data_IF_299873131880
#
_entry.id   IF_299873131880
#
_cell.length_a   1.000
_cell.length_b   1.000
_cell.length_c   1.000
_cell.angle_alpha   90.00
_cell.angle_beta   90.00
_cell.angle_gamma   90.00
#
_symmetry.space_group_name_H-M   'P 1'
#
loop_
_entity.id
_entity.type
_entity.pdbx_description
1 polymer ?
#
# COMPACT_ATOMS: atom_id res chain seq x y z
N UNK A 1 -31.89 0.57 -9.55
CA UNK A 1 -30.27 1.44 -9.05
C UNK A 1 -29.88 1.08 -10.90
N UNK A 2 -29.08 2.28 -11.49
CA UNK A 2 -28.00 1.40 -12.57
C UNK A 2 -27.01 0.34 -12.41
N UNK A 3 -26.96 -0.31 -13.25
CA UNK A 3 -25.62 -1.66 -12.95
C UNK A 3 -24.73 -1.41 -12.31
N UNK A 4 -24.25 -0.70 -13.44
CA UNK A 4 -22.78 -0.17 -12.78
C UNK A 4 -22.52 0.79 -11.81
N UNK A 5 -23.55 1.82 -10.97
CA UNK A 5 -23.36 2.03 -9.73
C UNK A 5 -23.93 0.84 -8.85
N UNK A 6 -24.39 -0.42 -8.91
CA UNK A 6 -24.59 -0.92 -8.12
C UNK A 6 -23.07 -1.93 -8.05
N UNK A 7 -22.22 -2.40 -8.99
CA UNK A 7 -21.43 -2.76 -9.02
C UNK A 7 -20.14 -1.89 -8.40
N UNK A 8 -20.36 -0.46 -8.13
CA UNK A 8 -19.05 0.28 -7.86
C UNK A 8 -19.46 0.34 -6.07
N UNK A 9 -20.53 0.23 -5.88
CA UNK A 9 -20.44 0.04 -4.45
C UNK A 9 -20.52 -0.65 -3.85
N UNK A 10 -21.09 -2.44 -4.42
CA UNK A 10 -20.59 -3.50 -4.06
C UNK A 10 -18.94 -3.80 -3.72
N UNK A 11 -18.15 -3.44 -5.11
CA UNK A 11 -16.73 -3.82 -4.87
C UNK A 11 -16.05 -2.66 -4.21
N UNK A 12 -17.09 -1.36 -3.72
CA UNK A 12 -16.58 -0.31 -2.94
C UNK A 12 -16.44 -1.15 -1.76
N UNK A 13 -17.46 -1.83 -0.98
CA UNK A 13 -17.72 -2.84 0.03
C UNK A 13 -16.51 -3.81 -0.10
N UNK A 14 -16.46 -4.65 -1.14
CA UNK A 14 -15.44 -5.18 -1.07
C UNK A 14 -14.03 -5.23 -1.07
N UNK A 15 -13.36 -4.16 -1.83
CA UNK A 15 -12.26 -3.52 -1.50
C UNK A 15 -11.64 -2.93 -0.37
N UNK A 16 -12.92 -2.41 0.04
CA UNK A 16 -12.76 -1.93 1.93
C UNK A 16 -12.42 -3.01 2.71
N UNK A 17 -13.22 -4.23 2.67
CA UNK A 17 -12.93 -5.11 3.96
C UNK A 17 -11.78 -6.16 3.25
N UNK A 18 -11.05 -6.02 2.11
CA UNK A 18 -10.40 -6.66 1.26
C UNK A 18 -8.79 -6.13 1.76
N UNK A 19 -8.88 -4.62 1.68
CA UNK A 19 -7.85 -3.82 1.98
C UNK A 19 -7.58 -3.96 3.58
N UNK A 20 -8.92 -3.87 4.75
CA UNK A 20 -8.78 -4.40 5.91
C UNK A 20 -7.98 -5.37 6.29
N UNK A 21 -8.12 -6.31 5.53
CA UNK A 21 -8.27 -7.79 6.28
C UNK A 21 -6.88 -7.30 6.03
N UNK A 22 -6.09 -7.31 4.71
CA UNK A 22 -4.70 -7.13 4.82
C UNK A 22 -3.91 -6.54 5.68
N UNK A 23 -4.28 -4.97 6.13
CA UNK A 23 -3.96 -4.19 7.03
C UNK A 23 -3.89 -4.75 8.50
N UNK A 24 -4.90 -5.15 8.84
CA UNK A 24 -5.22 -5.66 9.94
C UNK A 24 -4.22 -6.86 10.50
N UNK A 25 -3.72 -7.36 9.42
CA UNK A 25 -2.32 -8.61 10.10
C UNK A 25 -0.99 -7.59 10.29
N UNK A 26 -0.86 -6.36 10.32
CA UNK A 26 0.05 -5.78 10.03
C UNK A 26 0.66 -5.54 11.62
N UNK A 27 -0.35 -5.45 12.32
CA UNK A 27 0.70 -4.53 13.87
C UNK A 27 0.68 -5.86 14.79
N UNK A 28 -0.05 -7.02 14.29
CA UNK A 28 0.30 -8.36 15.45
C UNK A 28 1.24 -9.64 14.82
N UNK A 29 1.40 -9.56 13.61
CA UNK A 29 1.85 -10.45 12.83
C UNK A 29 4.13 -10.38 13.46
N UNK A 30 4.13 -9.46 13.85
CA UNK A 30 5.81 -9.38 14.59
C UNK A 30 5.24 -10.09 16.36
N UNK A 31 4.61 -9.58 16.89
CA UNK A 31 4.06 -10.06 18.06
C UNK A 31 3.74 -11.65 18.31
N UNK A 32 2.64 -12.21 17.01
CA UNK A 32 2.53 -13.43 16.90
C UNK A 32 4.09 -14.42 16.92
N UNK A 33 4.97 -14.04 15.64
CA UNK A 33 6.08 -14.69 15.93
C UNK A 33 6.83 -14.55 17.37
N UNK A 34 6.44 -14.42 18.41
CA UNK A 34 6.93 -14.06 19.41
C UNK A 34 6.62 -15.71 20.10
N UNK A 35 5.01 -15.42 19.93
CA UNK A 35 4.42 -16.88 20.25
C UNK A 35 4.20 -17.49 20.06
N UNK A 36 4.72 -17.81 18.59
CA UNK A 36 5.04 -19.20 18.61
C UNK A 36 6.69 -19.35 18.32
N UNK A 37 7.37 -19.01 19.57
CA UNK A 37 8.64 -19.67 19.85
C UNK A 37 9.99 -18.98 18.99
N UNK A 38 9.61 -17.73 17.86
CA UNK A 38 10.58 -16.90 17.49
C UNK A 38 11.44 -15.48 18.10
N UNK A 39 12.07 -15.80 19.39
CA UNK A 39 12.55 -14.69 19.85
C UNK A 39 13.96 -14.20 19.02
N UNK A 40 15.13 -15.26 18.47
CA UNK A 40 15.64 -14.82 18.01
C UNK A 40 15.66 -14.08 16.49
N UNK A 41 16.01 -12.80 15.84
CA UNK A 41 15.93 -12.39 14.99
C UNK A 41 14.58 -12.22 14.25
N UNK A 42 13.57 -11.47 15.45
CA UNK A 42 12.33 -11.59 15.02
C UNK A 42 11.91 -10.23 13.79
N UNK A 43 12.55 -9.40 13.82
CA UNK A 43 12.61 -8.32 13.00
C UNK A 43 13.06 -8.75 11.59
N UNK A 44 13.94 -10.00 11.44
CA UNK A 44 13.85 -10.31 10.08
C UNK A 44 13.51 -11.12 10.04
N UNK A 45 12.53 -12.30 10.45
CA UNK A 45 11.52 -12.72 9.87
C UNK A 45 10.78 -11.92 9.62
N UNK A 46 10.22 -11.02 10.63
CA UNK A 46 8.73 -9.31 10.24
C UNK A 46 9.89 -9.32 8.68
N UNK A 47 10.28 -8.70 8.74
CA UNK A 47 11.13 -8.18 7.16
C UNK A 47 10.90 -9.22 6.23
N UNK A 48 10.97 -10.30 5.98
CA UNK A 48 11.11 -11.42 5.37
C UNK A 48 9.61 -11.93 4.95
N UNK A 49 8.85 -11.98 5.98
CA UNK A 49 6.72 -12.42 5.82
C UNK A 49 6.76 -11.36 4.62
N UNK A 50 6.85 -9.91 5.41
CA UNK A 50 6.07 -8.85 4.66
C UNK A 50 6.84 -8.52 3.19
N UNK A 51 8.04 -8.74 3.54
CA UNK A 51 8.76 -8.80 1.65
C UNK A 51 8.75 -9.73 0.55
N UNK A 52 8.44 -10.87 1.28
CA UNK A 52 8.34 -12.19 0.39
C UNK A 52 6.46 -12.06 0.19
N UNK A 53 5.48 -11.46 0.39
CA UNK A 53 4.12 -11.74 -0.10
C UNK A 53 3.91 -10.73 -1.01
N UNK A 54 5.21 -9.26 -1.19
CA UNK A 54 5.51 -8.29 -2.31
C UNK A 54 5.59 -8.71 -3.15
N UNK A 55 6.93 -9.33 -3.35
CA UNK A 55 7.64 -9.76 -3.88
C UNK A 55 7.25 -10.96 -5.01
N UNK A 56 6.40 -11.82 -4.54
CA UNK A 56 5.57 -13.08 -4.88
C UNK A 56 4.31 -12.52 -5.88
N UNK A 57 3.64 -11.63 -5.04
CA UNK A 57 2.29 -10.76 -5.95
C UNK A 57 3.14 -10.09 -7.15
N UNK A 58 4.18 -9.30 -7.22
CA UNK A 58 4.38 -8.74 -7.97
C UNK A 58 4.93 -9.42 -9.28
N UNK A 59 5.85 -10.61 -8.57
CA UNK A 59 5.76 -11.56 -10.15
C UNK A 59 4.77 -12.61 -10.38
N UNK A 60 3.51 -12.36 -10.03
CA UNK A 60 2.27 -13.29 -10.07
C UNK A 60 1.39 -12.33 -10.96
N UNK A 61 1.45 -10.50 -10.58
CA UNK A 61 0.71 -9.63 -11.12
C UNK A 61 0.76 -10.27 -12.81
N UNK A 62 1.24 -10.38 -13.18
CA UNK A 62 1.44 -9.76 -15.27
C UNK A 62 0.85 -11.26 -15.26
N UNK A 63 0.87 -12.40 -14.75
CA UNK A 63 0.19 -13.75 -14.94
C UNK A 63 -1.12 -13.16 -14.86
N UNK A 64 -1.96 -13.40 -13.49
CA UNK A 64 -3.26 -13.23 -12.93
C UNK A 64 -3.89 -11.82 -14.14
N UNK A 65 -3.11 -10.66 -14.46
CA UNK A 65 -3.34 -10.22 -15.37
C UNK A 65 -4.10 -10.55 -16.78
N UNK A 66 -3.69 -11.30 -17.18
CA UNK A 66 -3.07 -11.92 -19.28
C UNK A 66 -4.63 -13.16 -18.74
N UNK A 67 -4.59 -13.83 -17.80
CA UNK A 67 -5.99 -14.86 -17.18
C UNK A 67 -7.18 -13.90 -17.16
N UNK A 68 -6.87 -12.53 -16.46
CA UNK A 68 -8.69 -11.77 -16.11
C UNK A 68 -8.67 -11.28 -17.48
N UNK A 69 -8.01 -10.54 -18.48
CA UNK A 69 -8.17 -10.25 -19.74
C UNK A 69 -9.02 -11.82 -20.64
N UNK A 70 -8.27 -12.81 -20.49
CA UNK A 70 -9.07 -14.26 -21.22
C UNK A 70 -10.15 -14.62 -20.67
N UNK A 71 -10.40 -14.91 -19.31
CA UNK A 71 -11.51 -15.30 -18.95
C UNK A 71 -12.96 -14.27 -17.79
N UNK A 72 -12.27 -12.88 -18.07
CA UNK A 72 -12.92 -12.23 -16.94
C UNK A 72 -12.42 -11.71 -15.83
N UNK A 73 -12.60 -10.91 -15.22
CA UNK A 73 -12.55 -9.70 -14.41
C UNK A 73 -12.83 -10.45 -12.90
N UNK A 74 -14.55 -10.34 -13.09
CA UNK A 74 -14.98 -10.99 -11.99
C UNK A 74 -15.02 -12.44 -11.27
N UNK A 75 -14.33 -13.84 -12.01
CA UNK A 75 -14.07 -14.96 -11.57
C UNK A 75 -12.47 -14.78 -11.22
N UNK A 76 -11.99 -13.70 -11.79
CA UNK A 76 -10.20 -13.22 -11.07
C UNK A 76 -10.60 -12.78 -9.76
N UNK A 77 -11.34 -12.25 -9.66
CA UNK A 77 -11.79 -11.18 -7.93
C UNK A 77 -12.16 -12.15 -7.27
N UNK A 78 -13.16 -13.19 -7.18
CA UNK A 78 -14.06 -14.50 -6.30
C UNK A 78 -12.93 -15.26 -6.23
N UNK A 79 -12.02 -15.72 -7.33
CA UNK A 79 -11.08 -16.41 -6.57
C UNK A 79 -9.66 -16.21 -5.82
N UNK A 80 -9.56 -15.10 -6.27
CA UNK A 80 -8.18 -14.19 -5.69
C UNK A 80 -9.00 -14.09 -4.06
N UNK A 81 -10.18 -13.81 -3.65
CA UNK A 81 -11.30 -13.65 -2.06
C UNK A 81 -10.94 -15.04 -1.56
N UNK A 82 -11.37 -16.14 -2.63
CA UNK A 82 -11.39 -17.67 -1.56
C UNK A 82 -10.44 -17.67 -1.45
N UNK A 83 -8.80 -17.66 -1.95
CA UNK A 83 -7.80 -17.73 -1.75
C UNK A 83 -7.38 -16.97 -0.85
N UNK A 84 -7.48 -15.88 -0.47
CA UNK A 84 -7.14 -15.30 0.81
C UNK A 84 -7.98 -15.62 1.80
N UNK A 85 -9.11 -16.15 1.74
CA UNK A 85 -9.85 -16.67 2.68
C UNK A 85 -9.14 -17.73 3.50
N UNK A 86 -8.96 -18.80 2.58
CA UNK A 86 -8.17 -20.38 3.23
C UNK A 86 -6.96 -19.70 3.61
N UNK A 87 -6.43 -18.54 3.18
CA UNK A 87 -4.85 -18.82 3.38
C UNK A 87 -4.85 -18.04 4.86
N UNK A 88 -5.81 -17.28 4.99
CA UNK A 88 -5.45 -16.48 6.31
C UNK A 88 -6.13 -17.30 7.14
N UNK A 89 -7.10 -18.59 6.89
CA UNK A 89 -7.66 -19.46 7.82
C UNK A 89 -6.79 -20.29 8.28
N UNK A 90 -5.54 -20.39 7.53
CA UNK A 90 -4.95 -21.55 7.69
C UNK A 90 -3.89 -20.70 8.29
N UNK A 91 -3.46 -19.62 8.65
CA UNK A 91 -2.31 -18.55 9.38
C UNK A 91 -3.06 -18.86 10.66
N UNK A 92 -4.18 -19.44 11.06
CA UNK A 92 -4.45 -19.18 12.23
C UNK A 92 -3.92 -20.45 12.89
N UNK A 93 -3.88 -21.67 11.70
CA UNK A 93 -3.23 -22.50 12.67
C UNK A 93 -1.77 -23.07 12.97
N UNK A 94 -0.85 -22.14 12.42
CA UNK A 94 0.34 -22.44 12.17
C UNK A 94 1.10 -22.59 13.36
N UNK A 95 2.12 -23.35 13.37
CA UNK A 95 3.02 -23.70 14.75
C UNK A 95 4.25 -23.35 14.60
N UNK A 96 5.15 -22.61 13.43
CA UNK A 96 6.47 -22.55 12.88
C UNK A 96 6.46 -21.41 12.05
N UNK A 97 7.47 -20.45 12.09
CA UNK A 97 8.09 -19.67 10.94
C UNK A 97 7.71 -19.79 9.83
N UNK A 98 8.30 -21.09 9.47
CA UNK A 98 8.20 -21.56 7.86
C UNK A 98 6.81 -21.92 7.38
N UNK A 99 5.80 -21.70 7.94
CA UNK A 99 4.70 -22.37 7.63
C UNK A 99 4.08 -20.71 6.84
N UNK A 100 4.21 -20.08 8.21
CA UNK A 100 3.50 -18.34 8.24
C UNK A 100 4.15 -18.08 6.60
N UNK A 101 5.40 -18.11 6.52
CA UNK A 101 6.44 -18.02 5.18
C UNK A 101 5.79 -18.55 3.75
N UNK A 102 5.32 -19.59 4.23
CA UNK A 102 5.32 -20.52 2.54
C UNK A 102 3.50 -19.74 2.12
N UNK A 103 2.87 -19.42 3.52
CA UNK A 103 1.52 -18.73 3.30
C UNK A 103 1.21 -18.02 2.94
N UNK A 104 2.93 -16.64 3.33
CA UNK A 104 2.50 -15.70 3.11
C UNK A 104 3.07 -15.31 1.10
N UNK A 105 3.91 -16.38 1.07
CA UNK A 105 4.36 -16.42 -0.44
C UNK A 105 3.34 -17.20 -1.43
N UNK A 106 2.05 -17.86 -0.99
CA UNK A 106 1.22 -18.36 -1.64
C UNK A 106 0.01 -16.94 -1.53
N UNK A 107 -0.26 -15.90 -0.55
CA UNK A 107 -0.77 -14.80 -0.33
C UNK A 107 -0.20 -13.88 -1.63
N UNK A 108 0.62 -13.45 -1.74
CA UNK A 108 1.09 -12.86 -2.90
C UNK A 108 1.23 -13.76 -4.20
N UNK A 109 1.30 -14.62 -4.61
CA UNK A 109 1.17 -15.84 -5.50
C UNK A 109 0.16 -15.48 -6.21
N UNK A 110 -0.98 -15.70 -4.79
CA UNK A 110 -2.75 -15.84 -5.37
C UNK A 110 -3.93 -14.47 -5.42
N UNK A 111 -2.97 -13.44 -4.65
CA UNK A 111 -3.52 -12.01 -4.46
C UNK A 111 -4.18 -11.56 -6.04
N UNK A 112 -5.03 -10.71 -6.05
CA UNK A 112 -5.12 -9.78 -7.33
C UNK A 112 -7.00 -9.24 -7.24
N UNK A 113 -7.32 -9.25 -6.19
CA UNK A 113 -8.81 -9.29 -5.95
C UNK A 113 -8.73 -7.52 -6.32
N UNK A 114 -7.96 -6.51 -5.67
CA UNK A 114 -7.93 -5.39 -5.21
C UNK A 114 -7.78 -4.78 -6.90
N UNK A 115 -6.69 -5.27 -7.80
CA UNK A 115 -6.58 -5.01 -9.04
C UNK A 115 -7.37 -5.28 -9.97
N UNK A 116 -8.13 -6.56 -9.86
CA UNK A 116 -9.44 -7.29 -10.76
C UNK A 116 -10.64 -5.99 -10.41
N UNK A 117 -10.57 -5.66 -9.33
CA UNK A 117 -11.81 -4.46 -8.96
C UNK A 117 -11.72 -3.09 -9.97
N UNK A 118 -10.24 -2.39 -9.63
CA UNK A 118 -9.95 -1.31 -10.47
C UNK A 118 -10.26 -1.99 -11.82
N UNK A 119 -9.91 -2.56 -12.56
CA UNK A 119 -9.87 -3.55 -14.01
C UNK A 119 -11.49 -3.47 -14.05
N UNK A 120 -12.37 -4.25 -13.19
CA UNK A 120 -13.70 -4.16 -13.91
C UNK A 120 -14.51 -2.95 -13.39
N UNK A 121 -14.27 -2.14 -12.59
CA UNK A 121 -14.69 -1.24 -12.63
C UNK A 121 -14.38 -0.08 -13.98
N UNK A 122 -12.99 -0.03 -14.36
CA UNK A 122 -12.60 0.71 -15.28
C UNK A 122 -13.10 0.41 -16.74
N UNK A 123 -13.74 -1.21 -16.73
CA UNK A 123 -14.57 -1.08 -18.06
C UNK A 123 -15.77 -1.59 -18.10
N UNK A 124 -16.36 -1.74 -17.20
CA UNK A 124 -17.96 -1.78 -16.98
C UNK A 124 -18.66 0.13 -16.20
N UNK A 125 -18.37 0.41 -16.02
CA UNK A 125 -18.42 2.20 -15.87
C UNK A 125 -18.22 2.94 -17.18
N UNK A 126 -19.53 3.77 -17.72
CA UNK A 126 -19.48 4.79 -18.50
C UNK A 126 -18.37 5.78 -18.66
N UNK A 127 -17.62 5.81 -19.71
CA UNK A 127 -16.40 6.93 -19.79
C UNK A 127 -16.63 8.12 -18.95
N UNK A 128 -17.23 8.54 -19.31
CA UNK A 128 -17.96 10.62 -18.44
C UNK A 128 -17.17 10.40 -16.70
N UNK A 129 -17.99 8.72 -16.79
CA UNK A 129 -17.92 9.01 -15.07
C UNK A 129 -16.83 7.56 -14.64
N UNK A 130 -15.63 7.25 -15.11
CA UNK A 130 -14.55 6.07 -14.69
C UNK A 130 -13.95 6.42 -13.53
N UNK A 131 -13.05 8.31 -13.61
CA UNK A 131 -12.61 9.12 -13.26
C UNK A 131 -12.89 8.59 -11.75
N UNK A 132 -14.26 9.02 -11.61
CA UNK A 132 -15.28 9.03 -10.18
C UNK A 132 -15.48 7.88 -9.77
N UNK A 133 -15.16 6.70 -10.52
CA UNK A 133 -15.59 5.00 -9.81
C UNK A 133 -14.18 4.52 -10.07
N UNK A 134 -12.77 5.10 -10.00
CA UNK A 134 -11.76 4.52 -9.56
C UNK A 134 -11.39 5.12 -8.78
N UNK A 135 -11.67 6.95 -8.20
CA UNK A 135 -11.30 7.67 -7.10
C UNK A 135 -12.13 6.87 -6.08
N UNK A 136 -14.01 6.50 -6.37
CA UNK A 136 -14.25 5.67 -5.30
C UNK A 136 -13.46 4.37 -4.73
N UNK A 137 -12.84 3.44 -5.96
CA UNK A 137 -12.12 2.37 -5.25
C UNK A 137 -11.48 2.72 -4.63
N UNK A 138 -10.34 3.58 -4.92
CA UNK A 138 -8.92 3.92 -4.35
C UNK A 138 -9.82 4.56 -2.79
N UNK A 139 -10.52 5.52 -2.84
CA UNK A 139 -11.08 5.44 -1.33
C UNK A 139 -11.30 4.75 0.13
N UNK A 140 -12.14 3.15 -0.84
CA UNK A 140 -12.23 2.01 -0.16
C UNK A 140 -11.01 1.31 0.10
N UNK A 141 -9.86 1.17 -0.52
CA UNK A 141 -8.29 1.03 -0.43
C UNK A 141 -8.02 2.01 0.50
N UNK A 142 -7.98 2.82 0.52
CA UNK A 142 -7.06 3.59 1.73
C UNK A 142 -7.79 3.31 3.10
N UNK A 143 -9.21 3.48 2.93
CA UNK A 143 -9.85 3.38 4.22
C UNK A 143 -9.95 2.26 4.78
N UNK A 144 -9.69 1.16 3.99
CA UNK A 144 -9.32 -0.15 4.61
C UNK A 144 -8.13 -0.35 5.11
N UNK A 145 -7.13 0.21 4.62
CA UNK A 145 -5.96 0.46 4.84
C UNK A 145 -5.78 1.19 6.64
N UNK A 146 -6.75 1.85 6.58
CA UNK A 146 -6.37 3.07 8.08
C UNK A 146 -7.11 1.92 9.01
N UNK A 147 -8.20 1.26 8.60
CA UNK A 147 -9.43 1.21 9.36
C UNK A 147 -8.85 -0.59 9.80
N UNK A 148 -8.12 -0.92 9.13
CA UNK A 148 -7.32 -2.63 9.12
C UNK A 148 -6.86 -2.80 10.66
N UNK A 149 -5.56 -1.65 10.73
CA UNK A 149 -4.68 -2.39 12.06
C UNK A 149 -5.79 -1.80 13.12
N UNK A 150 -6.50 -1.20 13.02
CA UNK A 150 -7.51 -0.79 14.82
C UNK A 150 -8.43 -2.12 14.65
N UNK A 151 -9.15 -2.85 13.24
CA UNK A 151 -9.59 -3.80 13.85
C UNK A 151 -8.55 -5.36 14.39
N UNK A 152 -7.59 -5.29 13.62
CA UNK A 152 -6.77 -6.17 13.90
C UNK A 152 -6.81 -5.99 15.05
N UNK A 153 -5.70 -4.80 15.51
CA UNK A 153 -5.49 -4.80 16.90
C UNK A 153 -6.78 -5.25 18.14
N UNK A 154 -7.40 -4.61 17.92
CA UNK A 154 -9.00 -4.95 18.57
C UNK A 154 -9.46 -6.58 18.74
N UNK A 155 -9.36 -6.97 17.22
CA UNK A 155 -9.98 -8.34 17.38
C UNK A 155 -8.34 -9.35 18.02
N UNK A 156 -7.34 -9.17 17.70
CA UNK A 156 -6.26 -9.56 18.86
C UNK A 156 -6.42 -9.59 20.19
N UNK A 157 -6.72 -8.27 20.77
CA UNK A 157 -7.08 -8.50 21.91
C UNK A 157 -8.43 -9.13 22.38
N UNK A 158 -9.14 -9.47 21.74
CA UNK A 158 -11.08 -10.05 22.13
C UNK A 158 -10.55 -11.77 21.78
N UNK A 159 -10.11 -11.85 20.92
CA UNK A 159 -9.88 -13.32 20.16
C UNK A 159 -8.42 -14.14 20.21
N UNK A 160 -7.76 -13.32 20.80
CA UNK A 160 -6.52 -13.53 20.67
C UNK A 160 -5.47 -13.59 18.77
N UNK A 161 -4.51 -12.80 18.99
CA UNK A 161 -3.49 -13.03 18.30
C UNK A 161 -3.60 -14.04 16.38
N UNK A 162 -3.95 -15.25 17.29
CA UNK A 162 -4.22 -16.41 16.07
C UNK A 162 -5.27 -16.12 15.66
N UNK A 163 -6.40 -16.33 16.13
CA UNK A 163 -7.97 -15.91 15.51
C UNK A 163 -8.01 -14.72 14.93
N UNK A 164 -7.19 -13.84 15.10
CA UNK A 164 -7.44 -12.40 14.18
C UNK A 164 -7.11 -13.08 12.81
N UNK A 165 -6.18 -13.91 12.78
CA UNK A 165 -6.18 -13.90 10.70
C UNK A 165 -7.32 -14.83 10.58
N UNK A 166 -7.78 -15.65 10.80
CA UNK A 166 -8.78 -16.87 10.90
C UNK A 166 -10.54 -15.29 10.86
N UNK A 167 -10.66 -14.23 11.57
CA UNK A 167 -11.59 -13.43 11.21
C UNK A 167 -11.17 -12.39 10.00
N UNK A 168 -9.99 -12.23 9.60
CA UNK A 168 -9.81 -11.25 8.62
C UNK A 168 -10.27 -12.25 7.27
N UNK A 169 -9.75 -13.45 6.91
CA UNK A 169 -10.21 -14.26 6.49
C UNK A 169 -11.97 -14.54 5.97
N UNK A 170 -12.36 -14.69 7.64
CA UNK A 170 -14.27 -14.59 7.55
C UNK A 170 -14.61 -13.05 6.62
N UNK A 171 -13.96 -12.31 7.31
CA UNK A 171 -14.48 -10.86 6.71
C UNK A 171 -14.15 -10.92 4.81
N UNK A 172 -12.98 -11.44 4.70
CA UNK A 172 -13.08 -11.51 2.94
C UNK A 172 -14.14 -12.35 2.64
N UNK A 173 -14.05 -13.43 3.01
CA UNK A 173 -15.04 -14.89 2.60
C UNK A 173 -16.47 -14.10 2.67
N UNK A 174 -16.79 -13.03 3.69
CA UNK A 174 -18.19 -12.21 3.10
C UNK A 174 -17.76 -11.45 1.81
N UNK A 175 -17.35 -10.49 1.94
CA UNK A 175 -17.27 -9.77 0.86
C UNK A 175 -16.93 -10.67 -0.66
N UNK A 176 -16.37 -11.33 -0.48
CA UNK A 176 -16.53 -12.68 -1.91
C UNK A 176 -17.70 -12.91 -2.53
N UNK A 177 -18.45 -13.41 -0.91
CA UNK A 177 -19.91 -13.66 -1.56
C UNK A 177 -21.01 -12.29 -1.40
N UNK A 178 -20.95 -11.57 -0.98
CA UNK A 178 -21.49 -10.23 -1.96
C UNK A 178 -21.35 -10.07 -3.28
N UNK A 179 -19.80 -10.25 -3.62
CA UNK A 179 -19.39 -9.60 -5.06
C UNK A 179 -19.91 -11.27 -5.98
N UNK A 180 -20.13 -12.18 -5.60
CA UNK A 180 -20.72 -13.63 -6.17
C UNK A 180 -22.11 -12.99 -6.56
N UNK A 181 -23.06 -12.72 -5.86
CA UNK A 181 -24.36 -12.55 -6.03
C UNK A 181 -24.55 -11.20 -6.33
N UNK A 182 -23.73 -10.38 -6.17
CA UNK A 182 -24.68 -8.30 -6.32
C UNK A 182 -23.78 -8.31 -7.63
N UNK A 183 -22.37 -8.39 -8.12
CA UNK A 183 -21.31 -7.81 -9.09
C UNK A 183 -22.11 -8.65 -10.27
N UNK A 184 -22.35 -7.83 -11.42
CA UNK A 184 -22.46 -8.27 -13.26
C UNK A 184 -21.26 -7.80 -13.62
N UNK A 185 -20.66 -8.95 -14.86
CA UNK A 185 -19.82 -8.54 -15.41
C UNK A 185 -20.25 -8.80 -16.79
N UNK A 186 -20.94 -7.41 -17.36
CA UNK A 186 -21.31 -8.22 -18.73
C UNK A 186 -20.20 -7.19 -19.55
N UNK A 187 -20.92 -7.63 -21.08
CA UNK A 187 -20.20 -7.41 -22.49
C UNK A 187 -18.49 -7.93 -22.35
N UNK A 188 -18.32 -8.98 -21.25
CA UNK A 188 -16.57 -9.03 -21.75
C UNK A 188 -16.25 -9.33 -23.22
N UNK A 189 -14.97 -8.93 -23.55
CA UNK A 189 -14.72 -9.57 -24.65
C UNK A 189 -12.86 -9.87 -24.42
N UNK A 190 -12.57 -11.09 -24.60
CA UNK A 190 -11.38 -11.28 -24.53
C UNK A 190 -10.57 -10.35 -25.33
N UNK A 191 -9.22 -9.45 -24.55
CA UNK A 191 -8.38 -9.09 -25.52
C UNK A 191 -6.98 -9.45 -25.93
N UNK A 192 -7.18 -9.25 -27.47
CA UNK A 192 -6.06 -10.13 -28.34
C UNK A 192 -4.87 -9.15 -28.17
N UNK A 193 -4.40 -7.60 -28.10
CA UNK A 193 -3.54 -7.16 -28.36
C UNK A 193 -3.19 -6.91 -26.45
N UNK A 194 -1.84 -7.15 -26.59
CA UNK A 194 -1.15 -6.86 -25.20
C UNK A 194 -0.13 -6.03 -25.79
N UNK A 195 0.35 -4.42 -25.13
CA UNK A 195 1.35 -3.74 -25.88
C UNK A 195 2.56 -4.65 -25.03
N UNK A 196 3.80 -4.28 -26.03
CA UNK A 196 4.90 -5.08 -25.21
C UNK A 196 5.35 -4.03 -24.13
N UNK A 197 5.14 -4.94 -23.01
CA UNK A 197 6.20 -4.52 -21.86
C UNK A 197 7.51 -4.12 -21.63
N UNK A 198 7.78 -4.37 -22.92
CA UNK A 198 9.66 -3.94 -23.09
C UNK A 198 9.87 -2.71 -23.88
N UNK A 199 8.77 -2.39 -24.41
CA UNK A 199 8.32 -1.03 -24.89
C UNK A 199 8.42 0.29 -23.87
N UNK A 200 7.34 -0.42 -23.14
CA UNK A 200 6.93 0.83 -22.16
C UNK A 200 7.87 0.78 -21.04
N UNK A 201 8.70 0.35 -21.09
CA UNK A 201 9.69 0.27 -20.24
C UNK A 201 10.75 1.11 -20.86
N UNK A 202 10.94 0.67 -22.36
CA UNK A 202 12.04 2.06 -22.99
C UNK A 202 11.81 3.03 -22.62
N UNK A 203 10.08 3.13 -23.42
CA UNK A 203 9.05 4.45 -23.31
C UNK A 203 9.73 5.51 -22.42
N UNK A 204 10.00 4.50 -20.81
CA UNK A 204 9.55 5.57 -19.49
C UNK A 204 11.30 5.36 -18.98
N UNK A 205 12.10 4.71 -19.59
CA UNK A 205 13.72 5.31 -19.69
C UNK A 205 14.42 6.36 -20.42
N UNK A 206 13.83 6.67 -21.37
CA UNK A 206 13.37 7.52 -22.63
C UNK A 206 13.22 9.58 -21.98
N UNK A 207 12.16 9.01 -21.02
CA UNK A 207 11.40 10.03 -20.57
C UNK A 207 11.80 10.39 -19.12
N UNK A 208 13.75 10.96 -19.05
CA UNK A 208 13.89 11.58 -17.45
C UNK A 208 13.13 11.82 -16.70
N UNK A 209 12.23 12.71 -16.52
CA UNK A 209 10.96 13.16 -15.88
C UNK A 209 10.29 12.35 -15.54
N UNK A 210 10.08 11.79 -15.96
CA UNK A 210 9.08 10.26 -15.56
C UNK A 210 9.88 9.46 -14.82
N UNK A 211 11.05 8.89 -15.37
CA UNK A 211 11.91 7.88 -14.73
C UNK A 211 12.35 8.67 -13.30
N UNK A 212 12.65 9.88 -12.80
CA UNK A 212 13.02 10.52 -12.02
C UNK A 212 11.93 10.20 -10.38
N UNK A 213 10.42 10.46 -11.78
CA UNK A 213 9.47 10.28 -10.69
C UNK A 213 8.68 8.36 -10.23
N UNK A 214 9.59 7.89 -10.77
CA UNK A 214 9.47 6.22 -10.64
C UNK A 214 10.38 6.35 -9.30
N UNK A 215 11.60 6.13 -9.48
CA UNK A 215 12.76 6.38 -8.49
C UNK A 215 12.04 6.76 -7.22
N UNK A 216 11.37 8.25 -7.43
CA UNK A 216 10.94 8.68 -6.02
C UNK A 216 10.18 7.81 -5.19
N UNK A 217 9.05 7.36 -6.18
CA UNK A 217 7.77 6.39 -5.82
C UNK A 217 8.89 5.22 -5.31
N UNK A 218 9.50 4.30 -5.32
CA UNK A 218 10.48 3.30 -5.16
C UNK A 218 11.07 3.89 -3.72
N UNK A 219 12.20 4.87 -3.91
CA UNK A 219 12.59 5.22 -2.31
C UNK A 219 11.64 5.51 -1.37
N UNK A 220 10.25 6.06 -1.43
CA UNK A 220 9.26 6.66 -0.50
C UNK A 220 8.43 5.56 -0.58
N UNK A 221 7.99 4.55 -1.23
CA UNK A 221 7.49 3.52 -0.82
C UNK A 221 8.55 2.22 -0.18
N UNK A 222 9.60 2.39 -0.31
CA UNK A 222 10.60 1.46 0.07
C UNK A 222 10.60 2.10 2.01
N UNK A 223 10.77 3.69 1.79
CA UNK A 223 10.93 4.12 3.30
C UNK A 223 10.02 3.45 4.25
N UNK A 224 8.74 4.04 3.46
CA UNK A 224 7.41 3.97 4.72
C UNK A 224 7.08 2.40 5.34
N UNK A 225 7.60 1.51 4.49
CA UNK A 225 7.31 0.12 4.36
C UNK A 225 8.78 -0.35 5.33
N UNK A 226 9.58 0.02 5.29
CA UNK A 226 10.58 -0.33 6.02
C UNK A 226 10.37 -0.15 7.80
N UNK A 227 9.19 0.77 8.09
CA UNK A 227 8.97 0.92 9.64
C UNK A 227 8.11 -0.26 9.97
N UNK A 228 7.02 -1.22 8.55
CA UNK A 228 6.21 -2.11 9.12
C UNK A 228 6.48 -3.49 10.09
N UNK A 229 8.15 -3.84 9.90
CA UNK A 229 8.06 -5.29 10.34
C UNK A 229 8.55 -4.88 12.22
N UNK A 230 9.05 -3.79 12.34
CA UNK A 230 9.54 -3.29 13.49
C UNK A 230 8.52 -2.64 14.42
N UNK A 231 8.12 -2.10 14.09
CA UNK A 231 6.73 -0.99 14.69
C UNK A 231 6.12 -1.67 15.70
N UNK A 232 5.66 -2.68 15.48
CA UNK A 232 4.63 -3.45 17.03
C UNK A 232 5.80 -4.25 17.83
N UNK A 233 6.86 -4.57 17.30
CA UNK A 233 8.21 -4.75 18.52
C UNK A 233 8.52 -3.95 19.79
N UNK A 234 8.63 -2.55 18.64
CA UNK A 234 9.00 -1.34 19.07
C UNK A 234 7.74 -0.82 20.19
N UNK A 235 6.53 -1.27 19.90
CA UNK A 235 5.77 -0.72 20.92
C UNK A 235 5.50 -1.14 21.96
N UNK A 236 5.55 -2.46 21.93
CA UNK A 236 5.99 -3.44 23.49
C UNK A 236 6.71 -2.70 24.41
N UNK A 237 8.22 -2.67 23.62
CA UNK A 237 9.03 -1.99 24.03
C UNK A 237 8.81 -0.84 25.18
N UNK A 238 7.76 -0.15 24.20
CA UNK A 238 7.46 1.63 24.78
C UNK A 238 6.33 1.67 25.61
N UNK A 239 5.46 0.38 25.64
CA UNK A 239 4.25 0.35 26.86
C UNK A 239 4.74 -0.31 27.63
N UNK A 240 6.01 -0.67 27.88
CA UNK A 240 6.31 -1.45 29.06
C UNK A 240 6.01 -2.96 30.06
N UNK A 241 4.48 -3.01 29.61
CA UNK A 241 3.27 -4.44 29.76
C UNK A 241 3.27 -4.92 28.52
N UNK A 242 3.01 -6.08 28.33
CA UNK A 242 2.53 -7.24 27.51
C UNK A 242 1.12 -7.19 27.27
N UNK A 243 0.16 -6.43 27.92
CA UNK A 243 -1.04 -6.48 28.25
C UNK A 243 -1.68 -5.57 27.28
N UNK A 244 -2.68 -5.30 26.22
CA UNK A 244 -3.51 -4.49 25.29
C UNK A 244 -2.06 -4.14 23.80
N UNK A 245 -1.22 -4.65 24.25
CA UNK A 245 0.06 -4.66 22.98
C UNK A 245 -0.09 -4.50 21.67
N UNK A 246 -1.30 -5.44 21.36
CA UNK A 246 -1.70 -5.54 19.76
C UNK A 246 -2.86 -4.52 19.86
N UNK A 247 -3.79 -3.93 20.46
CA UNK A 247 -4.03 -2.88 20.15
C UNK A 247 -3.87 -1.60 20.08
N UNK A 248 -2.72 -1.42 21.26
CA UNK A 248 -2.22 -0.58 21.10
C UNK A 248 -1.16 0.02 20.00
N UNK A 249 -0.33 -1.55 19.54
CA UNK A 249 0.06 -1.44 18.03
C UNK A 249 -1.08 -1.05 16.76
N UNK A 250 -2.14 -1.42 16.91
CA UNK A 250 -3.20 -0.93 15.67
C UNK A 250 -3.82 0.30 16.13
N UNK A 251 -3.80 1.30 16.84
CA UNK A 251 -4.34 2.63 17.42
C UNK A 251 -3.02 3.06 16.52
N UNK A 252 -1.43 3.28 16.75
CA UNK A 252 -0.43 3.52 16.47
C UNK A 252 -0.27 3.51 14.82
N UNK A 253 -0.23 2.43 14.46
CA UNK A 253 -0.56 2.39 12.97
C UNK A 253 -1.43 3.18 12.17
N UNK A 254 -2.34 3.21 12.68
CA UNK A 254 -3.90 4.01 12.26
C UNK A 254 -3.32 5.37 12.56
N UNK A 255 -3.05 6.14 13.26
CA UNK A 255 -2.32 7.45 12.91
C UNK A 255 -2.04 8.05 12.37
N UNK A 256 -0.78 7.65 11.05
CA UNK A 256 -0.85 8.04 10.07
C UNK A 256 -2.20 8.12 8.47
N UNK A 257 -2.57 6.95 9.08
CA UNK A 257 -4.19 6.79 8.33
C UNK A 257 -4.71 8.01 8.30
N UNK A 258 -5.47 8.28 9.46
CA UNK A 258 -6.22 8.81 10.47
C UNK A 258 -5.87 10.69 10.06
N UNK A 259 -4.35 11.13 9.88
CA UNK A 259 -3.70 12.15 9.72
C UNK A 259 -3.71 12.59 8.10
N UNK A 260 -4.17 10.97 7.16
CA UNK A 260 -4.29 11.37 5.87
C UNK A 260 -5.68 11.65 5.47
N UNK A 261 -6.70 11.11 6.27
CA UNK A 261 -8.05 11.31 5.93
C UNK A 261 -8.42 12.77 6.19
N UNK A 262 -7.85 13.18 7.33
CA UNK A 262 -8.36 14.17 7.38
C UNK A 262 -7.33 15.63 6.87
N UNK A 263 -6.09 15.49 5.95
CA UNK A 263 -5.28 16.66 5.65
C UNK A 263 -4.66 16.33 4.35
N UNK A 264 -5.17 15.36 3.90
CA UNK A 264 -4.99 14.88 2.25
C UNK A 264 -5.98 15.95 1.16
N UNK A 265 -7.32 16.13 2.05
CA UNK A 265 -7.57 17.07 0.50
C UNK A 265 -7.11 18.62 0.84
N UNK A 266 -6.76 18.99 2.27
CA UNK A 266 -6.46 20.20 2.36
C UNK A 266 -5.11 20.34 1.41
N UNK A 267 -4.32 19.13 1.33
CA UNK A 267 -2.82 19.17 0.45
C UNK A 267 -3.20 19.07 -0.90
N UNK A 268 -4.15 17.95 -1.60
CA UNK A 268 -4.76 18.52 -2.78
C UNK A 268 -5.28 19.86 -2.94
N UNK A 269 -5.78 20.12 -2.65
CA UNK A 269 -6.53 21.73 -2.81
C UNK A 269 -5.03 22.41 -3.02
N UNK A 270 -4.39 21.90 -2.54
CA UNK A 270 -2.64 23.43 -2.03
C UNK A 270 -2.20 23.10 -3.09
N UNK A 271 -2.03 21.50 -3.58
CA UNK A 271 -1.06 21.72 -5.00
C UNK A 271 -2.09 21.94 -6.38
N UNK A 272 -3.00 22.04 -5.94
CA UNK A 272 -3.70 22.27 -7.43
C UNK A 272 -3.05 24.09 -7.58
N UNK A 273 -2.81 24.93 -6.10
CA UNK A 273 -2.97 26.05 -6.48
C UNK A 273 -0.87 26.28 -6.58
N UNK A 274 -0.14 25.74 -6.20
CA UNK A 274 0.98 25.86 -5.66
C UNK A 274 2.29 24.66 -6.58
N UNK A 275 1.63 23.71 -7.13
CA UNK A 275 1.74 22.89 -7.61
C UNK A 275 2.54 21.28 -7.10
N UNK A 276 2.18 20.28 -7.55
CA UNK A 276 2.48 18.99 -6.93
C UNK A 276 4.03 19.00 -6.93
N UNK A 277 4.97 19.61 -7.32
CA UNK A 277 6.10 19.54 -6.79
C UNK A 277 6.82 20.00 -5.53
N UNK A 278 6.38 21.54 -5.31
CA UNK A 278 6.34 22.05 -3.95
C UNK A 278 5.81 20.85 -2.81
N UNK A 279 4.80 20.00 -3.09
CA UNK A 279 3.93 20.06 -2.26
C UNK A 279 4.53 18.50 -2.28
N UNK A 280 5.44 18.02 -2.66
CA UNK A 280 5.76 16.67 -2.68
C UNK A 280 7.41 17.24 -2.10
N UNK A 281 7.72 18.07 -2.30
CA UNK A 281 9.00 18.55 -1.52
C UNK A 281 9.04 19.06 0.25
N UNK A 282 7.65 19.35 0.54
CA UNK A 282 7.11 19.97 1.80
C UNK A 282 6.96 18.83 2.30
N UNK A 283 6.20 17.49 1.57
CA UNK A 283 5.70 16.31 2.38
C UNK A 283 6.99 15.66 2.86
N UNK A 284 8.31 15.57 1.91
CA UNK A 284 9.23 14.71 1.96
C UNK A 284 9.95 15.34 3.32
N UNK A 285 10.13 16.55 3.22
CA UNK A 285 11.22 17.63 4.10
C UNK A 285 10.50 16.92 5.70
N UNK A 286 8.99 17.31 5.54
CA UNK A 286 8.31 17.30 6.82
C UNK A 286 8.38 15.56 7.39
N UNK A 287 7.63 15.04 6.71
CA UNK A 287 7.94 13.27 6.67
C UNK A 287 8.70 12.77 7.14
N UNK A 288 9.99 13.17 6.73
CA UNK A 288 11.40 12.99 6.57
C UNK A 288 12.06 13.39 8.54
N UNK A 289 11.61 15.06 8.76
CA UNK A 289 11.86 15.06 9.45
C UNK A 289 11.42 14.26 11.31
N UNK A 290 9.87 14.59 10.95
CA UNK A 290 9.62 14.46 12.14
C UNK A 290 9.49 12.74 12.46
N UNK A 291 9.95 12.06 11.01
CA UNK A 291 10.42 10.30 11.08
C UNK A 291 11.52 10.45 12.10
N UNK A 292 12.40 11.07 11.86
CA UNK A 292 13.15 11.03 12.95
C UNK A 292 13.24 11.78 14.28
N UNK A 293 12.36 12.74 13.95
CA UNK A 293 12.23 12.74 15.93
C UNK A 293 11.72 12.17 16.56
N UNK A 294 10.47 11.26 15.84
CA UNK A 294 10.21 9.16 16.71
C UNK A 294 11.39 9.39 17.55
N UNK A 295 12.65 9.09 17.12
CA UNK A 295 13.35 8.17 18.11
C UNK A 295 13.95 9.28 19.34
N UNK A 296 13.40 10.73 19.31
CA UNK A 296 13.56 11.55 20.66
C UNK A 296 12.98 11.02 21.64
N UNK A 297 11.46 10.36 21.28
CA UNK A 297 10.44 9.98 22.53
C UNK A 297 10.45 8.35 22.65
N UNK A 298 10.61 8.43 24.20
CA UNK A 298 10.93 7.23 24.90
C UNK A 298 9.60 6.83 25.22
N UNK A 299 8.73 7.59 25.45
CA UNK A 299 7.09 7.52 26.10
C UNK A 299 5.94 7.42 24.19
N UNK A 300 5.21 6.06 25.03
CA UNK A 300 3.94 5.84 24.00
C UNK A 300 3.26 7.04 22.86
N UNK A 301 2.58 8.14 24.38
CA UNK A 301 2.27 8.94 24.14
C UNK A 301 2.91 9.78 22.83
N UNK A 302 4.17 10.01 23.26
CA UNK A 302 4.96 11.28 22.65
C UNK A 302 5.51 10.55 21.53
N UNK A 303 5.47 9.63 20.94
CA UNK A 303 5.56 8.81 20.04
C UNK A 303 4.88 8.68 18.86
N UNK A 304 3.67 8.67 20.07
CA UNK A 304 2.33 8.87 18.45
C UNK A 304 1.89 10.18 18.39
N UNK A 305 2.00 10.88 18.90
CA UNK A 305 1.78 12.61 18.70
C UNK A 305 2.77 12.62 17.51
N UNK A 306 3.95 12.26 17.45
CA UNK A 306 5.15 12.72 16.40
C UNK A 306 4.76 12.13 15.54
N UNK A 307 4.27 10.64 15.16
CA UNK A 307 3.48 10.00 14.51
C UNK A 307 2.72 10.29 13.69
N UNK A 308 1.61 11.06 14.22
CA UNK A 308 0.70 11.39 14.21
C UNK A 308 0.97 13.06 12.55
N UNK A 309 1.99 13.44 13.69
CA UNK A 309 2.51 14.67 12.70
C UNK A 309 3.09 14.50 11.41
N UNK A 310 3.98 13.11 11.76
CA UNK A 310 4.73 12.89 10.64
C UNK A 310 3.35 12.45 9.57
N UNK A 311 2.56 11.69 9.48
CA UNK A 311 1.73 11.36 9.32
C UNK A 311 0.82 12.49 8.35
N UNK A 312 0.56 13.45 8.87
CA UNK A 312 0.44 15.16 8.67
C UNK A 312 1.12 15.07 6.82
N UNK A 313 2.06 15.65 7.10
CA UNK A 313 3.67 15.61 6.16
C UNK A 313 3.19 14.59 5.13
N UNK A 314 3.46 13.15 5.62
CA UNK A 314 3.22 11.98 4.07
C UNK A 314 2.43 12.01 3.92
N UNK A 315 1.04 11.88 4.45
CA UNK A 315 0.00 11.99 3.34
C UNK A 315 0.02 12.54 1.75
N UNK A 316 0.98 13.83 2.37
CA UNK A 316 0.56 14.65 0.57
C UNK A 316 1.73 14.13 -0.47
N UNK A 317 2.32 12.95 0.13
CA UNK A 317 3.44 12.51 -0.68
C UNK A 317 3.14 11.87 -2.34
N UNK A 318 2.57 10.95 -1.77
CA UNK A 318 1.56 9.77 -2.91
C UNK A 318 0.68 10.87 -3.90
N UNK A 319 -0.01 11.80 -3.29
CA UNK A 319 -1.04 12.15 -4.23
C UNK A 319 0.11 13.16 -4.87
N UNK A 320 1.01 13.70 -4.42
CA UNK A 320 1.96 14.42 -5.20
C UNK A 320 2.38 13.77 -6.29
N UNK A 321 3.55 12.70 -6.47
CA UNK A 321 4.13 11.75 -7.13
C UNK A 321 2.63 11.33 -7.87
N UNK A 322 1.63 11.12 -7.79
CA UNK A 322 1.01 10.65 -8.77
C UNK A 322 0.24 11.59 -9.84
N UNK A 323 0.22 12.92 -9.26
CA UNK A 323 0.52 14.19 -10.21
C UNK A 323 1.42 14.52 -11.11
N UNK A 324 2.73 14.13 -10.72
CA UNK A 324 3.73 14.82 -11.31
C UNK A 324 3.64 13.13 -12.59
N UNK A 325 3.28 11.73 -12.55
CA UNK A 325 2.92 10.95 -13.24
C UNK A 325 2.00 11.51 -14.32
N UNK A 326 0.89 11.80 -13.85
CA UNK A 326 -0.38 12.51 -15.11
C UNK A 326 0.92 14.16 -15.65
N UNK A 327 1.96 14.62 -15.18
CA UNK A 327 2.51 15.33 -15.91
C UNK A 327 3.56 15.30 -16.44
N UNK A 328 4.20 14.20 -16.08
CA UNK A 328 5.59 14.11 -16.78
C UNK A 328 4.98 13.12 -18.25
N UNK A 329 3.89 12.75 -18.47
CA UNK A 329 3.72 11.48 -19.33
C UNK A 329 1.92 11.75 -20.13
N UNK A 330 2.47 11.68 -21.54
CA UNK A 330 1.19 11.71 -22.56
C UNK A 330 -0.36 11.05 -22.15
N UNK A 331 -1.59 11.76 -22.73
CA UNK A 331 -2.17 10.88 -22.27
C UNK A 331 -2.89 9.54 -23.02
N UNK A 332 -2.16 8.99 -24.04
CA UNK A 332 -1.86 7.72 -24.56
C UNK A 332 -1.09 6.90 -23.71
N UNK A 333 -0.38 7.31 -22.83
CA UNK A 333 0.75 6.74 -22.38
C UNK A 333 -0.08 6.58 -20.61
N UNK A 334 -0.89 7.22 -20.34
CA UNK A 334 -1.04 7.74 -18.80
C UNK A 334 -1.59 6.23 -18.07
N UNK A 335 -2.34 5.46 -18.75
CA UNK A 335 -2.66 3.73 -17.94
C UNK A 335 -1.85 3.17 -17.99
N UNK A 336 -0.44 3.04 -18.79
CA UNK A 336 0.78 2.50 -18.63
C UNK A 336 1.91 3.01 -17.77
N UNK A 337 1.65 4.52 -17.79
CA UNK A 337 2.82 4.87 -16.23
C UNK A 337 1.96 4.69 -15.14
N UNK A 338 0.83 4.74 -15.33
CA UNK A 338 0.35 4.31 -13.84
C UNK A 338 0.66 2.65 -13.02
N UNK A 339 0.71 2.08 -14.60
CA UNK A 339 1.24 0.39 -14.24
C UNK A 339 2.59 0.80 -13.93
N UNK A 340 3.49 1.28 -14.62
CA UNK A 340 4.79 1.51 -14.15
C UNK A 340 4.98 1.84 -12.39
N UNK A 341 4.02 3.20 -12.25
CA UNK A 341 4.25 3.43 -11.11
C UNK A 341 3.85 2.46 -9.78
N UNK A 342 2.84 1.66 -10.13
CA UNK A 342 2.70 0.51 -9.27
C UNK A 342 3.71 -0.64 -9.33
N UNK A 343 4.22 -0.80 -10.33
CA UNK A 343 5.23 -1.77 -10.41
C UNK A 343 6.42 -1.13 -9.65
N UNK A 344 6.93 0.15 -9.39
CA UNK A 344 7.38 1.02 -8.29
C UNK A 344 7.07 0.60 -7.14
N UNK A 345 5.89 1.12 -6.91
CA UNK A 345 5.36 1.07 -5.39
C UNK A 345 5.61 -0.51 -4.81
N UNK A 346 5.54 -1.84 -5.34
CA UNK A 346 5.89 -2.93 -5.25
C UNK A 346 7.55 -3.09 -4.87
N UNK A 347 8.06 -2.64 -5.61
CA UNK A 347 9.71 -2.23 -5.75
C UNK A 347 10.06 -2.50 -4.22
N UNK A 348 9.84 -1.39 -3.84
CA UNK A 348 9.78 -0.35 -2.51
C UNK A 348 8.74 -1.05 -1.49
N UNK A 349 7.98 -1.95 -1.45
CA UNK A 349 6.97 -3.10 -0.58
C UNK A 349 7.94 -4.20 -1.03
N UNK A 350 8.95 -4.36 -1.81
CA UNK A 350 9.66 -5.60 -1.32
C UNK A 350 10.98 -5.10 -0.34
N UNK A 351 11.50 -4.07 -0.65
CA UNK A 351 12.86 -3.74 -0.20
C UNK A 351 12.22 -3.47 0.64
N UNK A 352 11.59 -2.58 1.45
CA UNK A 352 11.46 -1.69 2.49
C UNK A 352 11.82 -2.45 3.46
N UNK A 353 10.56 -3.71 3.89
CA UNK A 353 10.32 -4.37 4.83
C UNK A 353 11.86 -5.19 5.46
N UNK A 354 12.44 -6.00 4.03
CA UNK A 354 13.47 -6.43 3.98
C UNK A 354 14.99 -5.29 4.83
N UNK A 355 15.11 -4.45 4.19
CA UNK A 355 15.81 -3.34 4.97
C UNK A 355 15.64 -3.46 6.60
N UNK A 356 14.10 -2.79 6.78
CA UNK A 356 13.79 -2.60 7.74
C UNK A 356 13.82 -3.62 8.90
N UNK A 357 13.88 -4.85 8.75
CA UNK A 357 13.91 -6.15 9.23
C UNK A 357 15.46 -7.15 9.51
N UNK A 358 16.63 -5.99 8.98
CA UNK A 358 17.64 -6.40 8.13
C UNK A 358 17.86 -5.56 9.55
N UNK A 359 18.16 -4.50 9.70
CA UNK A 359 18.09 -3.01 10.36
C UNK A 359 18.11 -3.07 11.87
N UNK A 360 16.79 -3.53 11.62
CA UNK A 360 16.31 -3.55 12.97
C UNK A 360 16.80 -4.75 13.58
N UNK A 361 17.06 -5.87 13.53
CA UNK A 361 17.78 -7.24 13.72
C UNK A 361 19.10 -7.04 14.47
N UNK A 362 20.00 -5.98 13.61
CA UNK A 362 21.43 -5.78 13.91
C UNK A 362 21.83 -4.69 14.82
N UNK A 363 20.77 -3.48 14.47
CA UNK A 363 21.13 -2.63 14.96
C UNK A 363 19.73 -2.03 16.28
N UNK A 364 19.94 -1.09 16.95
CA UNK A 364 18.80 -0.68 18.32
C UNK A 364 17.36 -0.11 17.00
N UNK A 365 16.38 -0.75 17.40
CA UNK A 365 15.29 -0.41 16.20
C UNK A 365 14.81 0.76 15.92
N UNK A 366 15.36 1.91 16.91
CA UNK A 366 15.29 3.60 16.52
C UNK A 366 16.44 3.53 15.22
N UNK A 367 17.55 3.14 14.90
CA UNK A 367 17.91 2.93 13.83
C UNK A 367 16.84 3.33 12.35
N UNK A 368 16.34 2.20 12.53
CA UNK A 368 14.83 2.07 11.52
C UNK A 368 14.08 3.12 11.07
N UNK A 369 14.13 3.93 12.07
CA UNK A 369 13.48 5.34 11.89
C UNK A 369 13.94 6.73 11.21
N UNK A 370 15.28 6.26 11.98
CA UNK A 370 16.90 7.63 11.47
C UNK A 370 16.80 6.81 9.96
N UNK A 371 16.72 5.39 9.77
CA UNK A 371 16.92 5.37 8.06
C UNK A 371 15.79 5.63 7.03
N UNK A 372 14.61 5.48 7.51
CA UNK A 372 13.51 5.46 7.39
C UNK A 372 13.29 7.10 6.72
N UNK A 373 13.51 8.72 8.02
CA UNK A 373 13.71 9.64 7.58
C UNK A 373 14.89 9.97 7.15
N UNK A 374 15.63 9.74 7.09
CA UNK A 374 17.00 9.82 5.67
C UNK A 374 16.70 9.30 4.86
N UNK A 375 15.86 8.37 4.28
CA UNK A 375 15.68 8.25 2.92
C UNK A 375 14.62 9.42 2.29
N UNK A 376 14.02 9.57 3.18
CA UNK A 376 12.71 10.58 2.96
C UNK A 376 13.15 11.98 2.21
N UNK A 377 14.47 12.08 3.28
CA UNK A 377 15.54 13.36 2.81
C UNK A 377 16.23 13.07 1.75
N UNK A 378 16.82 12.27 1.30
CA UNK A 378 17.54 11.73 0.27
C UNK A 378 16.22 12.30 -0.66
N UNK A 379 15.23 11.53 -0.62
CA UNK A 379 14.27 11.70 -2.08
C UNK A 379 13.89 13.16 -2.18
N UNK A 380 13.79 13.64 -1.14
CA UNK A 380 13.08 15.60 -0.99
C UNK A 380 14.56 16.15 -1.88
N UNK A 381 16.23 15.57 -1.19
CA UNK A 381 17.15 16.35 -2.05
C UNK A 381 16.81 16.15 -3.62
N UNK A 382 16.91 14.94 -4.38
CA UNK A 382 16.67 14.39 -5.34
C UNK A 382 15.63 14.95 -6.16
N UNK A 383 14.63 15.40 -5.63
CA UNK A 383 13.25 16.23 -5.99
C UNK A 383 13.83 17.61 -6.42
N UNK A 384 14.26 18.04 -5.32
CA UNK A 384 14.62 19.33 -5.11
C UNK A 384 15.67 19.82 -6.29
N UNK A 385 16.97 19.31 -6.22
CA UNK A 385 17.71 19.32 -7.96
C UNK A 385 17.34 18.80 -8.97
N UNK A 386 16.89 18.42 -9.04
CA UNK A 386 15.86 18.10 -10.29
C UNK A 386 14.71 18.53 -10.15
N UNK A 387 13.95 19.68 -9.80
CA UNK A 387 13.40 20.70 -10.11
C UNK A 387 12.61 21.18 -11.03
N UNK A 388 14.15 21.25 -12.32
CA UNK A 388 14.12 22.59 -13.24
C UNK A 388 13.50 20.92 -13.94
N UNK A 389 13.81 19.48 -14.24
CA UNK A 389 13.57 18.52 -15.48
C UNK A 389 11.94 18.40 -14.65
N UNK A 390 11.34 18.26 -13.72
CA UNK A 390 10.24 17.61 -13.27
C UNK A 390 9.06 19.65 -13.56
N UNK A 391 10.07 20.57 -13.80
CA UNK A 391 9.44 21.81 -14.47
C UNK A 391 9.33 21.95 -15.95
N UNK A 392 10.29 21.60 -16.31
CA UNK A 392 10.01 21.64 -17.82
C UNK A 392 9.15 20.88 -18.70
N UNK A 393 8.25 19.92 -18.36
CA UNK A 393 7.74 19.57 -19.38
C UNK A 393 6.06 20.14 -19.19
N UNK A 394 6.01 21.43 -18.27
CA UNK A 394 4.98 21.93 -18.52
C UNK A 394 5.04 23.59 -19.53
N UNK A 395 6.63 23.65 -19.76
CA UNK A 395 6.78 24.26 -20.73
C UNK A 395 6.64 24.24 -22.15
N UNK A 396 6.81 22.80 -22.30
CA UNK A 396 6.98 21.51 -23.97
C UNK A 396 5.19 22.18 -24.23
N UNK A 397 4.44 21.99 -23.26
CA UNK A 397 2.99 21.54 -23.39
C UNK A 397 2.44 22.90 -23.61
N UNK A 398 2.86 24.09 -23.03
CA UNK A 398 2.63 25.26 -23.40
C UNK A 398 2.82 26.26 -24.79
N UNK A 399 3.99 25.58 -25.31
CA UNK A 399 4.37 25.70 -26.85
C UNK A 399 3.87 25.07 -27.59
N UNK A 400 3.16 23.73 -27.32
CA UNK A 400 2.62 23.48 -28.42
C UNK A 400 0.72 23.20 -28.73
N UNK A 401 0.60 23.75 -27.66
CA UNK A 401 -0.95 24.51 -27.76
C UNK A 401 -1.35 25.82 -28.00
N UNK A 402 -0.30 26.86 -28.50
CA UNK A 402 -0.51 27.98 -29.49
C UNK A 402 0.44 27.33 -31.40
#
# INVERSE_FOLDING_TARGET
MLRWKRNLWVLWIGVFFTSASFSMVIPFLPIFLLQIGVHDHTEMWSGLLFGSAFFAGALASPFWGSVADKYGRKPMIIRAGFALFVIYTLMAFVTNPYEILVLRILQGLLSGFIPGAIALIGTNTPNEKVGYALSMISSASASGGIVGPLLGGGMAELVGNRWSFASAGIIVFFATILIIFLVTEENFKPSKKRGSVKNDFKTALENRPFMLVLILTVITACSVLTIEPVLPLYIVKLSGSADNTSLLAGIVFSLPGIASALFAPLWGKWADKVGFQKVLFIGLLGGGIFTIGQVLFTHLWGFSLIRFVSGIFFCAVFPALNGLVVKSTTEDFRGRAFGLNQTATQIGGVTGPLIGGLIGGIFPVQSVFMLTGLLLLVAMVMAYWNSNELNSTLKRKAVSSK
#
